data_IF_711350280617
#
_entry.id   IF_711350280617
#
_cell.length_a   1.000
_cell.length_b   1.000
_cell.length_c   1.000
_cell.angle_alpha   90.00
_cell.angle_beta   90.00
_cell.angle_gamma   90.00
#
_symmetry.space_group_name_H-M   'P 1'
#
loop_
_entity.id
_entity.type
_entity.pdbx_description
1 polymer ?
#
# COMPACT_ATOMS: atom_id res chain seq x y z
N UNK A 1 -15.72 -11.27 19.76
CA UNK A 1 -15.47 -9.89 19.19
C UNK A 1 -14.97 -10.16 17.39
N UNK A 2 -16.13 -9.79 16.68
CA UNK A 2 -15.69 -9.55 15.42
C UNK A 2 -14.40 -9.37 14.55
N UNK A 3 -13.77 -9.87 13.96
CA UNK A 3 -12.57 -8.97 13.31
C UNK A 3 -13.10 -7.86 12.35
N UNK A 4 -12.87 -6.58 13.01
CA UNK A 4 -12.98 -6.02 11.83
C UNK A 4 -12.21 -6.05 10.57
N UNK A 5 -12.71 -6.39 9.41
CA UNK A 5 -11.91 -6.45 8.60
C UNK A 5 -11.16 -5.36 7.78
N UNK A 6 -10.05 -4.98 7.74
CA UNK A 6 -9.79 -4.08 7.43
C UNK A 6 -9.26 -3.72 6.08
N UNK A 7 -9.88 -2.99 4.78
CA UNK A 7 -9.64 -2.60 4.05
C UNK A 7 -8.25 -3.33 3.50
N UNK A 8 -7.21 -2.68 3.79
CA UNK A 8 -6.53 -3.48 3.56
C UNK A 8 -6.22 -4.94 2.94
N UNK A 9 -6.56 -5.35 4.63
CA UNK A 9 -6.52 -6.94 4.37
C UNK A 9 -7.29 -7.91 3.15
N UNK A 10 -8.61 -7.22 3.28
CA UNK A 10 -9.46 -7.44 2.08
C UNK A 10 -8.77 -7.12 0.51
N UNK A 11 -7.99 -6.00 0.53
CA UNK A 11 -7.72 -6.02 -0.97
C UNK A 11 -6.38 -6.46 -1.21
N UNK A 12 -5.47 -6.93 -0.44
CA UNK A 12 -4.37 -7.85 -0.63
C UNK A 12 -4.96 -8.73 -0.79
N UNK A 13 -5.59 -10.03 0.05
CA UNK A 13 -6.14 -10.85 -0.05
C UNK A 13 -6.56 -11.43 -1.29
N UNK A 14 -7.34 -10.53 -2.49
CA UNK A 14 -8.09 -11.01 -3.30
C UNK A 14 -7.12 -10.69 -4.52
N UNK A 15 -6.09 -9.42 -4.28
CA UNK A 15 -5.37 -9.16 -5.40
C UNK A 15 -3.94 -10.42 -5.32
N UNK A 16 -3.40 -10.96 -4.12
CA UNK A 16 -2.42 -11.70 -3.67
C UNK A 16 -2.30 -12.65 -4.88
N UNK A 17 -3.60 -13.30 -5.35
CA UNK A 17 -3.87 -14.93 -5.87
C UNK A 17 -2.65 -14.73 -7.27
N UNK A 18 -2.46 -13.06 -7.60
CA UNK A 18 -1.97 -12.85 -9.05
C UNK A 18 -0.54 -13.26 -8.89
N UNK A 19 0.07 -13.87 -7.78
CA UNK A 19 0.97 -13.83 -7.70
C UNK A 19 2.42 -12.79 -8.15
N UNK A 20 1.95 -11.74 -7.77
CA UNK A 20 2.48 -9.95 -8.14
C UNK A 20 3.50 -9.73 -6.35
N UNK A 21 3.21 -10.39 -5.42
CA UNK A 21 3.33 -9.70 -3.55
C UNK A 21 1.81 -9.55 -3.03
N UNK A 22 2.49 -8.80 -2.18
CA UNK A 22 1.77 -8.42 -1.29
C UNK A 22 1.13 -6.97 -1.61
N UNK A 23 -0.06 -6.95 -1.86
CA UNK A 23 -0.40 -5.38 -2.67
C UNK A 23 -1.17 -4.39 -1.76
N UNK A 24 -0.34 -2.81 -1.81
CA UNK A 24 -0.56 -2.06 -1.06
C UNK A 24 -2.19 -1.43 -1.28
N UNK A 25 -2.84 -0.76 -0.76
CA UNK A 25 -3.88 -0.27 -0.91
C UNK A 25 -3.44 1.05 -1.03
N UNK A 26 -2.39 1.78 -0.12
CA UNK A 26 -1.96 2.79 0.13
C UNK A 26 -0.68 2.75 -0.86
N UNK A 27 -0.10 3.09 -1.99
CA UNK A 27 1.11 2.80 -2.37
C UNK A 27 2.08 4.02 -2.58
N UNK A 28 1.49 5.01 -2.29
CA UNK A 28 2.06 6.37 -1.36
C UNK A 28 3.40 6.17 -0.66
N UNK A 29 4.56 6.18 -0.90
CA UNK A 29 5.66 6.31 0.63
C UNK A 29 5.01 7.22 1.43
N UNK A 30 5.27 7.02 2.75
CA UNK A 30 4.75 7.27 3.70
C UNK A 30 5.65 8.97 3.96
N UNK A 31 4.71 10.03 4.29
CA UNK A 31 5.42 11.57 4.37
C UNK A 31 5.45 11.53 6.08
N UNK A 32 6.92 11.92 6.03
CA UNK A 32 7.59 11.93 7.25
C UNK A 32 7.20 13.76 7.86
N UNK A 33 7.03 13.79 8.81
CA UNK A 33 6.75 15.08 8.81
C UNK A 33 5.84 15.92 7.57
N UNK A 34 5.91 17.89 7.80
CA UNK A 34 4.79 18.57 6.86
C UNK A 34 5.94 19.40 6.69
N UNK A 35 7.09 19.66 7.43
CA UNK A 35 8.23 20.65 6.81
C UNK A 35 8.84 20.00 5.38
N UNK A 36 9.18 21.04 5.17
CA UNK A 36 10.43 20.87 3.53
C UNK A 36 11.80 20.37 4.45
N UNK A 37 12.24 19.26 3.76
CA UNK A 37 12.97 18.80 4.40
C UNK A 37 13.75 18.27 2.63
N UNK A 38 14.56 18.41 2.19
CA UNK A 38 15.49 18.00 1.09
C UNK A 38 15.68 16.66 0.60
N UNK A 39 16.68 15.75 2.22
CA UNK A 39 15.97 14.82 2.29
C UNK A 39 15.00 13.94 2.28
N UNK A 40 14.17 14.47 3.08
CA UNK A 40 12.82 13.55 3.42
C UNK A 40 12.23 13.42 1.92
N UNK A 41 12.09 15.05 1.13
CA UNK A 41 11.50 14.83 -0.31
C UNK A 41 12.46 14.17 -1.36
N UNK A 42 13.67 13.92 -0.96
CA UNK A 42 14.33 12.79 -2.11
C UNK A 42 13.49 11.16 -1.48
N UNK A 43 13.68 11.11 -0.47
CA UNK A 43 13.39 9.75 0.20
C UNK A 43 12.19 9.02 -0.48
N UNK A 44 10.61 10.62 -0.46
CA UNK A 44 9.75 10.26 -1.00
C UNK A 44 9.72 10.11 -2.16
N UNK A 45 10.29 11.03 -3.63
CA UNK A 45 10.57 10.64 -4.66
C UNK A 45 11.02 9.29 -4.91
N UNK A 46 12.03 8.94 -3.92
CA UNK A 46 12.63 7.49 -4.15
C UNK A 46 11.32 6.16 -4.38
N UNK A 47 10.83 6.76 -2.94
CA UNK A 47 9.62 5.24 -2.68
C UNK A 47 10.16 4.28 -2.00
N UNK A 48 9.09 3.02 -2.06
CA UNK A 48 10.03 2.16 -1.17
C UNK A 48 11.41 1.24 -1.94
N UNK A 49 12.85 0.82 -1.43
CA UNK A 49 13.92 0.20 -1.97
C UNK A 49 13.42 -1.18 -1.51
N UNK A 50 14.55 -2.00 -2.18
CA UNK A 50 15.10 -2.84 -2.01
C UNK A 50 15.96 -2.54 -1.32
N UNK A 51 15.49 -3.85 0.35
CA UNK A 51 16.56 -3.36 1.30
C UNK A 51 15.42 -2.82 2.69
N UNK A 52 14.46 -1.90 2.07
CA UNK A 52 14.02 -1.71 3.48
C UNK A 52 13.26 -2.05 4.38
N UNK A 53 13.17 -2.30 5.62
CA UNK A 53 12.62 -3.12 6.75
C UNK A 53 11.73 -1.91 7.24
N UNK A 54 10.86 -2.41 7.70
CA UNK A 54 9.03 -1.52 7.65
C UNK A 54 8.23 -2.26 7.84
N UNK A 55 7.19 -1.38 8.43
CA UNK A 55 5.42 -2.08 8.83
C UNK A 55 4.69 -1.68 7.78
N UNK A 56 3.68 -2.66 7.78
CA UNK A 56 2.51 -2.00 7.06
C UNK A 56 1.51 -1.79 7.93
N UNK A 57 0.57 -0.44 7.76
CA UNK A 57 0.06 0.11 8.92
C UNK A 57 -1.39 -0.34 8.41
N UNK A 58 -2.17 -0.18 8.95
CA UNK A 58 -3.53 -0.46 8.88
C UNK A 58 -4.19 0.59 7.72
N UNK A 59 -3.99 1.63 7.30
CA UNK A 59 -4.76 2.51 6.23
C UNK A 59 -3.72 1.66 4.77
N UNK A 60 -2.48 1.08 4.84
CA UNK A 60 -2.25 0.50 3.84
C UNK A 60 -0.95 0.90 3.11
N UNK A 61 -0.67 1.60 3.80
CA UNK A 61 0.67 2.11 3.29
C UNK A 61 1.97 1.12 3.79
N UNK A 62 3.23 1.35 3.40
CA UNK A 62 4.40 0.74 3.71
C UNK A 62 5.12 1.75 4.44
N UNK A 63 5.11 2.03 5.65
CA UNK A 63 6.26 2.62 6.74
C UNK A 63 7.96 2.31 6.52
N UNK A 64 8.50 3.11 5.62
CA UNK A 64 9.83 2.06 6.01
C UNK A 64 10.76 2.92 7.31
N UNK A 65 11.20 1.89 8.18
CA UNK A 65 12.12 2.44 9.04
C UNK A 65 13.37 2.37 9.20
N UNK A 66 14.26 2.06 7.80
CA UNK A 66 15.87 1.51 7.83
C UNK A 66 15.87 0.83 6.38
N UNK A 67 16.72 0.73 5.77
CA UNK A 67 17.37 -0.03 4.64
C UNK A 67 18.81 -0.80 5.24
N UNK A 68 18.76 -2.16 5.07
CA UNK A 68 19.44 -3.18 5.63
C UNK A 68 20.43 -2.75 4.52
N UNK A 69 20.45 -2.03 3.40
CA UNK A 69 22.00 -2.59 2.53
C UNK A 69 22.63 -0.85 2.52
N UNK A 70 22.09 0.01 3.28
CA UNK A 70 22.80 1.43 3.42
C UNK A 70 23.31 1.42 5.00
N UNK A 71 24.28 2.69 4.99
CA UNK A 71 25.03 3.03 6.32
C UNK A 71 24.10 3.35 7.21
N UNK A 72 24.49 3.21 7.85
CA UNK A 72 23.64 3.93 9.63
C UNK A 72 23.81 5.30 9.11
N UNK A 73 24.38 6.01 8.51
CA UNK A 73 24.66 7.46 8.36
C UNK A 73 23.80 7.93 6.99
N UNK A 74 23.66 6.70 6.14
CA UNK A 74 22.69 7.34 5.12
C UNK A 74 21.15 7.85 4.98
N UNK A 75 20.85 9.18 4.39
CA UNK A 75 19.63 9.49 4.50
C UNK A 75 18.21 8.87 5.30
N UNK A 76 18.09 7.71 4.79
CA UNK A 76 16.92 7.03 4.80
C UNK A 76 16.91 5.95 6.49
N UNK A 77 18.48 5.43 6.99
CA UNK A 77 18.54 5.00 7.94
C UNK A 77 18.86 6.43 9.49
N UNK A 78 18.80 7.06 9.08
CA UNK A 78 19.06 8.74 10.17
C UNK A 78 17.60 9.13 10.40
N UNK A 79 16.42 8.67 9.70
CA UNK A 79 15.21 9.27 10.07
C UNK A 79 14.76 8.79 11.24
N UNK A 80 14.79 7.33 11.19
CA UNK A 80 14.54 6.56 12.78
C UNK A 80 15.16 6.10 13.52
N UNK A 81 16.31 6.49 13.14
CA UNK A 81 17.65 5.58 13.51
C UNK A 81 17.82 3.99 13.22
N UNK A 82 18.73 3.40 13.44
CA UNK A 82 18.77 1.67 13.16
C UNK A 82 19.02 1.00 14.27
N UNK A 83 18.83 0.07 14.57
CA UNK A 83 19.38 -0.81 15.90
C UNK A 83 21.04 -1.14 16.26
N UNK A 84 21.12 -1.28 17.79
CA UNK A 84 22.23 -0.65 17.99
C UNK A 84 23.64 -1.46 17.22
N UNK A 85 23.08 -2.70 17.03
CA UNK A 85 24.01 -3.72 16.05
C UNK A 85 24.10 -3.22 15.00
N UNK A 86 23.60 -2.65 14.25
CA UNK A 86 23.08 -2.65 12.41
C UNK A 86 24.17 -2.47 11.96
N UNK A 87 24.91 -3.42 10.94
CA UNK A 87 26.06 -3.55 10.13
C UNK A 87 25.06 -3.96 8.82
N UNK A 88 25.48 -2.95 8.07
CA UNK A 88 25.01 -3.21 6.70
C UNK A 88 25.52 -3.98 5.74
N UNK A 89 24.14 -5.29 5.07
CA UNK A 89 24.65 -6.28 3.94
C UNK A 89 25.08 -5.64 3.26
N UNK A 90 26.14 -6.81 2.76
CA UNK A 90 26.48 -6.05 1.29
C UNK A 90 25.78 -6.09 -0.10
N UNK A 91 25.73 -5.51 -0.86
CA UNK A 91 24.19 -5.17 -1.42
C UNK A 91 25.42 -5.83 -3.18
N UNK A 92 25.00 -6.70 -3.85
CA UNK A 92 25.52 -7.66 -4.96
C UNK A 92 24.56 -6.90 -5.91
N UNK A 93 25.31 -5.69 -6.67
CA UNK A 93 24.35 -5.21 -7.86
C UNK A 93 23.72 -6.72 -9.05
N UNK A 94 25.25 -7.26 -9.42
CA UNK A 94 24.79 -8.27 -10.35
C UNK A 94 23.16 -9.05 -9.79
N UNK A 95 22.78 -8.88 -8.66
CA UNK A 95 21.30 -10.01 -8.36
C UNK A 95 20.38 -8.65 -8.47
N UNK A 96 20.61 -7.44 -8.62
CA UNK A 96 19.06 -6.46 -8.92
C UNK A 96 18.68 -6.48 -10.82
N UNK A 97 17.55 -6.71 -10.34
CA UNK A 97 17.01 -6.53 -11.96
C UNK A 97 16.04 -5.83 -11.91
N UNK A 98 15.72 -5.14 -13.18
CA UNK A 98 14.60 -4.25 -13.55
C UNK A 98 13.60 -4.40 -14.55
N UNK A 99 12.68 -4.85 -14.54
CA UNK A 99 11.62 -4.99 -15.84
C UNK A 99 10.87 -3.43 -15.88
N UNK A 100 11.10 -3.23 -16.88
CA UNK A 100 10.08 -1.35 -17.43
C UNK A 100 9.05 -2.53 -17.96
N UNK A 101 7.91 -1.92 -17.77
CA UNK A 101 6.61 -2.23 -18.45
C UNK A 101 6.17 -3.60 -18.30
N UNK A 102 5.81 -4.34 -16.87
CA UNK A 102 5.97 -5.41 -16.22
C UNK A 102 4.55 -5.84 -16.59
N UNK A 103 3.87 -4.75 -15.90
CA UNK A 103 2.35 -4.49 -16.30
C UNK A 103 2.23 -3.54 -17.17
N UNK A 104 1.62 -3.75 -18.18
CA UNK A 104 1.10 -2.82 -19.39
C UNK A 104 0.82 -1.73 -19.26
N UNK A 105 0.64 -1.03 -19.84
CA UNK A 105 -0.16 0.62 -19.45
C UNK A 105 -1.98 -0.21 -19.74
N UNK A 106 -2.67 0.69 -18.77
CA UNK A 106 -4.86 0.32 -18.67
C UNK A 106 -4.78 -0.99 -18.65
N UNK A 107 -3.90 -1.54 -18.01
CA UNK A 107 -4.44 -3.11 -17.27
C UNK A 107 -4.84 -3.07 -15.92
N UNK A 108 -5.74 -3.94 -15.61
CA UNK A 108 -6.43 -4.36 -14.53
C UNK A 108 -6.34 -5.28 -13.87
N UNK A 109 -6.23 -5.73 -12.71
CA UNK A 109 -6.27 -6.71 -11.57
C UNK A 109 -7.00 -6.83 -10.74
N UNK A 110 -7.86 -7.60 -10.96
CA UNK A 110 -9.05 -7.88 -9.95
C UNK A 110 -8.69 -9.38 -9.82
N UNK A 111 -10.32 -9.62 -8.58
CA UNK A 111 -10.24 -10.84 -7.78
C UNK A 111 -10.27 -11.74 -9.17
N UNK A 112 -10.05 -12.90 -8.78
CA UNK A 112 -9.79 -14.46 -9.50
C UNK A 112 -11.32 -14.81 -9.91
N UNK A 113 -12.32 -14.75 -9.38
CA UNK A 113 -13.30 -15.59 -9.35
C UNK A 113 -14.85 -15.00 -9.22
N UNK A 114 -15.45 -15.71 -10.50
CA UNK A 114 -16.98 -15.26 -11.01
C UNK A 114 -16.99 -13.50 -11.74
N UNK A 115 -16.37 -13.35 -12.43
CA UNK A 115 -16.00 -12.23 -13.47
C UNK A 115 -16.89 -12.46 -14.54
N UNK A 116 -17.81 -11.88 -14.96
CA UNK A 116 -18.69 -11.63 -16.18
C UNK A 116 -17.75 -9.68 -16.91
N UNK A 117 -17.34 -10.19 -17.87
CA UNK A 117 -16.34 -9.20 -18.26
C UNK A 117 -17.78 -8.45 -19.26
N UNK A 118 -18.43 -7.79 -19.57
CA UNK A 118 -18.93 -6.72 -20.24
C UNK A 118 -18.60 -6.05 -21.05
N UNK A 119 -18.67 -5.45 -22.65
CA UNK A 119 -18.24 -4.69 -23.24
C UNK A 119 -18.96 -4.17 -24.06
N UNK A 120 -18.78 -2.57 -23.94
CA UNK A 120 -19.58 -1.92 -24.87
C UNK A 120 -18.51 -0.97 -25.76
N UNK A 121 -18.12 -1.19 -26.72
CA UNK A 121 -19.22 -1.05 -28.30
C UNK A 121 -18.73 -1.96 -29.58
N UNK A 122 -17.98 -3.01 -29.53
CA UNK A 122 -17.10 -3.63 -30.78
C UNK A 122 -16.98 -5.05 -29.60
N UNK A 123 -17.41 -5.54 -28.70
CA UNK A 123 -17.92 -6.91 -28.34
C UNK A 123 -16.40 -7.85 -27.92
N UNK A 124 -15.26 -7.39 -28.14
CA UNK A 124 -14.43 -8.43 -27.87
C UNK A 124 -14.02 -8.47 -26.49
N UNK A 125 -13.93 -9.51 -25.42
CA UNK A 125 -14.07 -10.29 -24.67
C UNK A 125 -12.48 -9.75 -23.91
N UNK A 126 -12.00 -9.07 -23.51
CA UNK A 126 -10.90 -8.77 -22.68
C UNK A 126 -10.50 -9.48 -21.42
N UNK A 127 -9.85 -10.36 -21.94
CA UNK A 127 -8.99 -10.85 -20.23
C UNK A 127 -8.35 -10.24 -19.23
N UNK A 128 -8.63 -10.36 -18.45
CA UNK A 128 -8.20 -9.99 -17.10
C UNK A 128 -6.40 -9.70 -17.32
N UNK A 129 -6.02 -8.56 -17.03
CA UNK A 129 -4.78 -8.41 -17.72
C UNK A 129 -4.07 -8.00 -18.89
N UNK A 130 -5.13 -7.27 -19.86
CA UNK A 130 -4.76 -7.08 -21.08
C UNK A 130 -5.19 -5.57 -21.02
N UNK A 131 -4.31 -4.66 -21.97
CA UNK A 131 -5.05 -3.74 -22.16
C UNK A 131 -5.66 -2.74 -22.82
N UNK A 132 -6.46 -1.98 -21.97
CA UNK A 132 -7.91 -1.31 -22.94
C UNK A 132 -7.85 -0.30 -23.71
N UNK A 133 -8.45 -0.46 -24.93
CA UNK A 133 -8.44 0.46 -25.79
C UNK A 133 -8.90 1.67 -25.46
N UNK A 134 -8.87 2.29 -27.04
CA UNK A 134 -9.48 3.74 -26.78
C UNK A 134 -10.93 3.92 -26.80
N UNK A 135 -11.53 4.92 -25.87
CA UNK A 135 -13.00 5.19 -25.62
C UNK A 135 -13.73 4.47 -24.84
N UNK A 136 -12.77 3.21 -24.20
CA UNK A 136 -13.69 1.93 -23.99
C UNK A 136 -14.15 1.85 -22.59
N UNK A 137 -14.92 1.26 -22.37
CA UNK A 137 -15.60 0.97 -20.75
C UNK A 137 -15.68 -0.46 -20.84
N UNK A 138 -14.87 -1.04 -19.53
CA UNK A 138 -15.17 -2.43 -19.07
C UNK A 138 -15.87 -2.88 -17.68
N UNK A 139 -17.27 -3.70 -18.16
CA UNK A 139 -17.95 -3.24 -17.09
C UNK A 139 -17.34 -4.81 -16.22
N UNK A 140 -17.04 -4.32 -14.85
CA UNK A 140 -16.79 -5.94 -14.25
C UNK A 140 -17.90 -6.24 -13.37
N UNK A 141 -18.47 -7.33 -13.93
CA UNK A 141 -19.55 -8.08 -12.75
C UNK A 141 -18.42 -8.62 -11.59
N UNK A 142 -19.19 -8.91 -10.09
CA UNK A 142 -18.49 -9.75 -9.26
C UNK A 142 -20.46 -10.30 -8.65
N UNK A 143 -20.06 -11.86 -8.27
CA UNK A 143 -21.12 -12.34 -8.05
C UNK A 143 -21.07 -12.78 -6.63
N UNK A 144 -19.82 -12.09 -6.03
CA UNK A 144 -19.44 -12.27 -4.51
C UNK A 144 -19.53 -10.68 -3.68
N UNK A 145 -19.94 -11.14 -2.13
CA UNK A 145 -20.07 -9.97 -0.95
C UNK A 145 -18.64 -9.03 -1.08
N UNK A 146 -17.49 -9.29 -1.69
CA UNK A 146 -16.18 -9.08 -1.59
C UNK A 146 -15.60 -8.94 -2.87
N UNK A 147 -14.57 -8.29 -2.59
CA UNK A 147 -13.63 -7.82 -4.12
C UNK A 147 -12.51 -6.84 -3.84
N UNK A 148 -11.81 -6.75 -4.91
CA UNK A 148 -10.85 -5.60 -5.00
C UNK A 148 -10.60 -5.68 -6.64
N UNK A 149 -10.13 -4.21 -7.01
CA UNK A 149 -9.88 -3.93 -8.15
C UNK A 149 -8.52 -3.17 -7.81
N UNK A 150 -7.46 -3.61 -8.70
CA UNK A 150 -6.25 -2.20 -8.81
C UNK A 150 -6.18 -2.07 -10.73
N UNK A 151 -5.96 -1.17 -10.95
CA UNK A 151 -6.02 -0.10 -12.29
C UNK A 151 -4.31 0.29 -12.25
N UNK A 152 -3.83 0.17 -13.57
CA UNK A 152 -2.70 0.36 -13.66
C UNK A 152 -2.31 1.09 -14.46
N UNK A 153 -3.03 2.22 -14.72
CA UNK A 153 -3.15 3.09 -16.09
C UNK A 153 -1.90 3.19 -17.31
N UNK A 154 -1.07 3.75 -16.82
CA UNK A 154 0.64 4.10 -17.29
C UNK A 154 1.29 2.84 -17.42
N UNK A 155 0.92 1.83 -16.58
CA UNK A 155 1.35 0.28 -16.40
C UNK A 155 2.51 0.40 -14.89
N UNK A 156 3.28 -0.40 -14.96
CA UNK A 156 4.32 -0.57 -13.94
C UNK A 156 5.58 -1.24 -14.15
N UNK A 157 7.01 -0.63 -13.80
CA UNK A 157 7.98 -1.05 -13.46
C UNK A 157 7.75 -2.39 -12.48
N UNK A 158 8.73 -3.90 -12.69
CA UNK A 158 9.48 -4.68 -11.48
C UNK A 158 10.38 -4.28 -11.36
N UNK A 159 10.90 -4.26 -9.92
CA UNK A 159 12.24 -4.41 -9.13
C UNK A 159 12.01 -5.97 -8.52
N UNK A 160 13.39 -6.58 -8.68
CA UNK A 160 13.60 -8.03 -7.69
C UNK A 160 15.03 -7.66 -7.37
N UNK A 161 15.11 -8.01 -6.20
CA UNK A 161 16.86 -8.78 -5.83
C UNK A 161 16.59 -10.11 -5.57
N UNK A 162 17.87 -11.08 -6.56
CA UNK A 162 17.73 -12.32 -6.21
C UNK A 162 18.31 -12.86 -5.04
N UNK A 163 19.28 -12.02 -4.42
CA UNK A 163 20.35 -12.46 -3.22
C UNK A 163 19.63 -12.71 -2.04
N UNK A 164 17.94 -13.41 -2.08
CA UNK A 164 17.47 -13.47 -1.18
C UNK A 164 17.85 -14.70 -0.17
N UNK A 165 18.44 -15.51 0.38
CA UNK A 165 19.41 -16.50 1.20
C UNK A 165 19.83 -15.41 1.85
N UNK A 166 21.26 -14.74 1.43
CA UNK A 166 21.49 -13.44 2.46
C UNK A 166 20.94 -12.47 2.89
N UNK A 167 19.50 -11.97 2.28
CA UNK A 167 18.70 -11.03 3.32
C UNK A 167 17.93 -12.10 4.15
N UNK A 168 17.30 -13.07 3.78
CA UNK A 168 16.59 -14.17 5.07
C UNK A 168 17.85 -14.64 5.72
N UNK A 169 19.06 -14.79 5.91
CA UNK A 169 20.02 -15.48 7.38
C UNK A 169 20.24 -14.45 7.91
N UNK A 170 20.63 -12.81 7.00
CA UNK A 170 20.60 -11.47 7.79
C UNK A 170 19.02 -11.08 8.74
N UNK A 171 18.06 -11.58 8.19
CA UNK A 171 16.62 -11.34 8.74
C UNK A 171 16.00 -11.84 10.04
N UNK A 172 16.78 -13.59 9.69
CA UNK A 172 17.12 -14.24 10.98
C UNK A 172 17.55 -14.06 11.91
N UNK A 173 19.10 -13.72 11.89
CA UNK A 173 19.85 -13.29 13.18
C UNK A 173 19.50 -11.83 13.59
N UNK A 174 18.60 -11.00 13.07
CA UNK A 174 18.64 -9.89 13.55
C UNK A 174 16.62 -9.52 13.91
N UNK A 175 16.24 -10.97 14.12
CA UNK A 175 14.62 -10.42 14.17
C UNK A 175 14.46 -9.53 15.43
N UNK A 176 15.34 -10.42 16.55
CA UNK A 176 14.59 -10.01 17.80
C UNK A 176 15.27 -8.60 18.22
N UNK A 177 16.27 -8.35 17.74
CA UNK A 177 17.28 -6.89 17.77
C UNK A 177 16.23 -5.91 17.41
N UNK A 178 15.70 -5.91 15.65
CA UNK A 178 14.75 -5.40 14.99
C UNK A 178 13.40 -5.45 16.15
N UNK A 179 12.39 -6.03 16.21
CA UNK A 179 11.06 -5.83 16.98
C UNK A 179 11.76 -5.25 18.32
N UNK A 180 12.21 -5.31 19.18
CA UNK A 180 12.83 -4.27 20.30
C UNK A 180 13.56 -2.87 19.78
N UNK A 181 13.97 -2.82 18.27
CA UNK A 181 14.38 -1.77 17.91
C UNK A 181 13.16 -0.55 17.61
N UNK A 182 12.10 -1.34 17.33
CA UNK A 182 10.85 -0.52 16.47
C UNK A 182 9.96 -0.22 18.04
N UNK A 183 10.07 -1.21 18.98
CA UNK A 183 8.77 -1.08 20.62
C UNK A 183 9.94 0.13 21.23
N UNK A 184 10.87 -0.27 21.64
CA UNK A 184 11.43 0.41 22.74
C UNK A 184 12.38 1.75 22.19
N UNK A 185 12.45 1.78 21.37
CA UNK A 185 13.50 2.81 20.81
C UNK A 185 12.36 3.74 19.36
N UNK A 186 11.96 3.06 18.82
CA UNK A 186 10.94 4.01 17.80
C UNK A 186 9.56 4.35 18.26
N UNK A 187 9.38 3.59 19.25
CA UNK A 187 7.97 3.66 19.78
C UNK A 187 7.23 3.48 19.32
N UNK A 188 6.72 2.62 17.93
CA UNK A 188 5.66 1.81 17.12
C UNK A 188 5.14 0.51 17.65
N UNK A 189 4.21 0.43 17.46
CA UNK A 189 3.50 -0.78 17.78
C UNK A 189 4.33 -1.69 16.65
N UNK A 190 4.76 -3.33 17.66
CA UNK A 190 5.02 -3.97 16.47
C UNK A 190 4.35 -5.26 16.59
N UNK A 191 3.48 -5.82 16.47
CA UNK A 191 2.66 -7.01 16.57
C UNK A 191 3.86 -8.42 16.04
N UNK A 192 3.28 -9.13 16.56
CA UNK A 192 4.47 -10.44 15.80
C UNK A 192 3.74 -10.49 14.27
N UNK A 193 4.70 -10.61 13.64
CA UNK A 193 4.77 -10.51 11.85
C UNK A 193 4.22 -9.32 11.06
N UNK A 194 4.35 -8.52 12.16
CA UNK A 194 4.16 -6.94 11.38
C UNK A 194 5.62 -6.18 10.87
N UNK A 195 6.94 -6.88 10.72
CA UNK A 195 7.58 -6.59 10.45
C UNK A 195 7.89 -7.07 9.01
N UNK A 196 8.51 -6.42 7.78
CA UNK A 196 8.67 -6.84 6.36
C UNK A 196 10.58 -6.16 6.04
N UNK A 197 10.88 -7.44 5.00
CA UNK A 197 11.87 -6.70 4.76
C UNK A 197 11.80 -6.47 3.10
N UNK A 198 11.80 -5.40 2.29
CA UNK A 198 11.58 -5.77 0.91
C UNK A 198 12.45 -6.07 -0.21
N UNK A 199 12.38 -7.27 -1.18
CA UNK A 199 13.34 -7.64 -1.53
C UNK A 199 12.88 -7.31 -3.05
N UNK A 200 11.48 -6.75 -3.58
CA UNK A 200 11.23 -6.40 -4.74
C UNK A 200 9.58 -5.54 -4.77
N UNK A 201 8.93 -4.71 -5.93
CA UNK A 201 8.30 -4.50 -5.69
C UNK A 201 8.15 -3.66 -7.05
N UNK A 202 6.46 -3.67 -7.48
CA UNK A 202 6.05 -3.14 -8.82
C UNK A 202 5.89 -1.46 -8.34
N UNK A 203 6.48 -0.80 -9.70
CA UNK A 203 6.36 0.76 -9.49
C UNK A 203 5.55 1.44 -10.41
N UNK A 204 4.43 2.73 -10.10
CA UNK A 204 3.64 2.98 -11.17
C UNK A 204 3.99 4.40 -10.74
N UNK A 205 3.45 5.47 -11.63
CA UNK A 205 3.14 6.84 -11.29
C UNK A 205 1.27 7.39 -11.07
N UNK A 206 0.95 6.23 -11.11
CA UNK A 206 -0.62 6.39 -11.38
C UNK A 206 -1.36 5.11 -11.24
N UNK A 207 -2.04 4.99 -10.66
CA UNK A 207 -3.33 3.98 -9.93
C UNK A 207 -4.46 4.27 -9.65
N UNK A 208 -5.22 3.23 -9.92
CA UNK A 208 -6.74 3.49 -9.26
C UNK A 208 -6.90 2.08 -8.58
N UNK A 209 -7.46 1.93 -7.16
CA UNK A 209 -8.41 0.80 -6.63
C UNK A 209 -9.34 1.21 -5.62
N UNK A 210 -10.03 0.02 -5.74
CA UNK A 210 -11.24 0.19 -4.79
C UNK A 210 -11.10 -1.29 -4.48
N UNK A 211 -11.66 -1.50 -3.15
CA UNK A 211 -12.11 -2.73 -2.51
C UNK A 211 -13.42 -2.99 -1.87
N UNK A 212 -14.06 -3.75 -2.03
CA UNK A 212 -15.71 -3.64 -1.89
C UNK A 212 -16.00 -4.69 -0.70
N UNK A 213 -16.71 -4.58 0.09
CA UNK A 213 -18.13 -5.31 0.98
C UNK A 213 -19.37 -4.98 0.61
N UNK A 214 -20.41 -5.83 0.96
CA UNK A 214 -21.62 -6.26 0.51
C UNK A 214 -22.15 -7.01 1.96
N UNK A 215 -22.85 -6.89 2.53
CA UNK A 215 -23.52 -7.25 3.59
C UNK A 215 -24.18 -8.48 2.95
N UNK A 216 -24.97 -8.60 2.07
CA UNK A 216 -25.57 -9.70 1.02
C UNK A 216 -24.74 -10.31 0.36
N UNK A 217 -25.02 -11.52 1.05
CA UNK A 217 -24.49 -12.90 0.03
C UNK A 217 -25.05 -13.37 -1.75
N UNK A 218 -25.65 -12.38 -2.00
CA UNK A 218 -26.11 -12.42 -3.44
C UNK A 218 -26.08 -11.06 -4.04
N UNK A 219 -25.61 -9.86 -3.84
CA UNK A 219 -25.17 -9.01 -4.39
C UNK A 219 -24.00 -8.70 -5.34
N UNK A 220 -24.63 -8.70 -6.61
CA UNK A 220 -23.75 -8.51 -7.80
C UNK A 220 -23.00 -6.99 -7.73
N UNK A 221 -22.24 -7.20 -8.02
CA UNK A 221 -21.60 -5.45 -8.22
C UNK A 221 -20.70 -5.13 -9.18
N UNK A 222 -21.23 -4.60 -10.41
CA UNK A 222 -20.83 -3.61 -11.43
C UNK A 222 -19.74 -3.02 -11.35
N UNK A 223 -18.84 -2.62 -11.79
CA UNK A 223 -17.58 -1.51 -12.28
C UNK A 223 -17.28 -1.52 -13.18
N UNK A 224 -17.52 0.39 -13.70
CA UNK A 224 -17.24 0.39 -15.29
C UNK A 224 -15.74 1.15 -15.15
N UNK A 225 -14.90 0.59 -15.77
CA UNK A 225 -13.63 1.29 -16.00
C UNK A 225 -13.91 1.91 -17.31
N UNK A 226 -13.45 3.36 -17.24
CA UNK A 226 -13.17 4.27 -18.04
C UNK A 226 -12.39 4.99 -18.65
N UNK A 227 -11.82 4.98 -19.78
CA UNK A 227 -10.81 5.46 -20.68
C UNK A 227 -11.68 7.00 -21.33
N UNK A 228 -11.43 8.25 -20.49
CA UNK A 228 -12.28 9.06 -20.99
C UNK A 228 -11.15 9.56 -22.37
N UNK A 229 -11.87 9.71 -23.73
CA UNK A 229 -10.92 10.01 -25.15
C UNK A 229 -10.70 11.31 -25.05
N UNK A 230 -9.94 11.99 -24.69
CA UNK A 230 -8.83 13.70 -24.37
C UNK A 230 -9.69 14.27 -25.84
N UNK A 231 -9.56 15.85 -25.89
CA UNK A 231 -10.21 16.47 -27.12
C UNK A 231 -8.73 16.20 -28.04
N UNK A 232 -7.66 16.16 -27.87
CA UNK A 232 -6.63 15.63 -28.70
C UNK A 232 -6.16 14.44 -28.88
N UNK A 233 -7.19 13.66 -28.48
CA UNK A 233 -7.45 12.51 -29.66
C UNK A 233 -7.09 11.28 -28.61
N UNK A 234 -5.68 12.09 -27.60
CA UNK A 234 -5.04 10.88 -26.69
C UNK A 234 -6.00 10.45 -24.97
N UNK A 235 -5.36 9.40 -24.39
CA UNK A 235 -6.30 8.67 -23.57
C UNK A 235 -6.14 9.62 -21.99
N UNK A 236 -7.31 9.80 -21.52
CA UNK A 236 -7.57 10.45 -20.33
C UNK A 236 -7.31 8.90 -19.48
N UNK A 237 -7.16 9.39 -18.07
CA UNK A 237 -6.64 8.18 -17.26
C UNK A 237 -8.13 7.55 -17.18
N UNK A 238 -7.60 6.01 -16.88
CA UNK A 238 -9.12 4.88 -16.75
C UNK A 238 -9.48 5.25 -15.19
N UNK A 239 -10.61 5.60 -15.22
CA UNK A 239 -11.42 5.66 -14.10
C UNK A 239 -12.77 4.64 -13.87
N UNK A 240 -12.64 4.20 -12.27
CA UNK A 240 -13.52 3.37 -11.68
C UNK A 240 -14.49 3.81 -11.43
N UNK A 241 -15.97 3.75 -11.90
CA UNK A 241 -17.37 3.93 -11.54
C UNK A 241 -17.93 2.48 -11.14
N UNK A 242 -18.86 2.97 -10.57
CA UNK A 242 -19.89 1.50 -9.82
C UNK A 242 -21.11 2.04 -10.18
N UNK A 243 -22.33 0.85 -9.98
CA UNK A 243 -23.29 1.61 -10.12
C UNK A 243 -24.39 0.37 -8.68
N UNK A 244 -24.90 0.96 -7.35
CA UNK A 244 -25.14 0.16 -6.91
C UNK A 244 -26.58 0.68 -6.17
N UNK A 245 -27.59 -0.52 -5.95
CA UNK A 245 -29.03 -0.72 -5.24
C UNK A 245 -28.49 -1.03 -3.97
N UNK A 246 -28.39 0.17 -3.19
CA UNK A 246 -28.39 0.42 -1.95
C UNK A 246 -27.81 0.08 -0.24
N UNK A 247 -26.71 -1.16 -0.57
CA UNK A 247 -26.07 -1.88 0.48
C UNK A 247 -24.96 -2.21 0.36
N UNK A 248 -24.12 -1.63 -0.09
CA UNK A 248 -22.49 -1.61 -0.12
C UNK A 248 -21.67 -0.86 0.39
N UNK A 249 -20.48 -1.44 0.96
CA UNK A 249 -19.88 -0.60 1.85
C UNK A 249 -18.32 -0.08 0.48
N UNK A 250 -17.57 0.52 0.58
CA UNK A 250 -16.30 0.52 -0.48
C UNK A 250 -14.78 1.77 -0.12
N UNK A 251 -13.63 0.76 0.13
CA UNK A 251 -12.69 1.98 -0.31
C UNK A 251 -12.48 2.28 -1.52
N UNK A 252 -12.10 3.40 -1.92
CA UNK A 252 -11.53 3.61 -3.36
C UNK A 252 -10.47 4.73 -3.35
N UNK A 253 -8.76 4.36 -3.84
CA UNK A 253 -8.12 4.98 -3.74
C UNK A 253 -7.54 5.83 -5.04
N UNK A 254 -6.87 6.73 -5.77
CA UNK A 254 -6.00 7.08 -6.73
C UNK A 254 -4.86 7.84 -6.33
N UNK A 255 -3.98 7.81 -7.24
CA UNK A 255 -3.55 9.01 -7.15
C UNK A 255 -3.81 10.28 -7.80
N UNK A 256 -2.74 11.49 -7.81
CA UNK A 256 -3.50 12.77 -7.68
C UNK A 256 -2.99 12.89 -9.58
N UNK A 257 -4.17 13.82 -10.34
CA UNK A 257 -3.99 13.42 -11.50
C UNK A 257 -2.54 14.12 -12.57
N UNK A 258 -2.09 14.80 -11.61
CA UNK A 258 -0.15 15.98 -11.42
C UNK A 258 0.69 15.05 -11.05
N UNK A 259 0.18 13.46 -10.23
CA UNK A 259 1.16 13.20 -10.00
C UNK A 259 2.28 12.04 -10.91
N UNK A 260 3.62 13.32 -11.48
CA UNK A 260 4.14 12.25 -12.19
C UNK A 260 5.63 11.66 -11.54
N UNK A 261 5.44 11.32 -10.21
CA UNK A 261 6.70 10.29 -10.19
C UNK A 261 6.35 9.30 -9.90
N UNK A 262 7.53 8.40 -10.26
CA UNK A 262 7.90 7.03 -10.22
C UNK A 262 7.70 6.32 -8.77
N UNK A 263 7.05 6.58 -7.69
CA UNK A 263 7.34 6.21 -6.34
C UNK A 263 6.19 5.69 -5.94
N UNK A 264 4.61 5.12 -6.43
CA UNK A 264 3.80 4.59 -6.02
C UNK A 264 4.29 3.35 -6.17
N UNK A 265 3.99 2.32 -5.05
CA UNK A 265 4.31 0.76 -4.72
C UNK A 265 3.15 -0.12 -4.90
N UNK A 266 1.96 -0.67 -5.72
CA UNK A 266 1.11 -0.96 -5.80
C UNK A 266 1.24 -2.84 -5.54
N UNK A 267 2.32 -3.58 -5.47
CA UNK A 267 3.07 -4.40 -5.08
C UNK A 267 4.09 -4.18 -4.34
N UNK A 268 4.32 -4.93 -3.65
CA UNK A 268 5.86 -5.15 -2.47
C UNK A 268 5.90 -6.77 -2.44
N UNK A 269 7.25 -7.36 -2.27
CA UNK A 269 7.68 -8.47 -2.40
C UNK A 269 8.91 -8.33 -1.03
N UNK A 270 9.03 -9.38 -0.55
CA UNK A 270 9.95 -9.26 0.47
C UNK A 270 9.44 -10.38 1.72
N UNK A 271 10.47 -10.19 2.56
CA UNK A 271 9.88 -11.29 3.81
C UNK A 271 9.97 -10.75 5.04
N UNK A 272 8.60 -11.45 5.25
CA UNK A 272 7.56 -11.42 6.98
C UNK A 272 8.29 -12.01 7.81
N UNK A 273 8.84 -11.27 9.16
CA UNK A 273 9.19 -11.90 9.86
C UNK A 273 8.54 -11.84 10.96
N UNK A 274 8.58 -13.31 11.61
CA UNK A 274 8.22 -13.59 12.71
C UNK A 274 8.69 -14.29 13.74
N UNK A 275 8.45 -13.97 14.99
CA UNK A 275 8.83 -14.85 16.24
C UNK A 275 8.10 -15.78 16.87
N UNK A 276 8.45 -16.93 16.69
CA UNK A 276 7.87 -17.90 17.08
C UNK A 276 8.47 -17.96 19.12
N UNK A 277 7.38 -17.89 20.28
CA UNK A 277 7.32 -18.01 21.58
C UNK A 277 6.95 -19.85 21.45
N UNK A 278 8.73 -20.03 21.90
CA UNK A 278 8.47 -21.61 22.59
C UNK A 278 7.88 -21.64 24.16
N UNK A 279 7.11 -22.30 24.46
CA UNK A 279 6.36 -21.99 25.82
C UNK A 279 7.47 -22.79 26.85
N UNK A 280 8.74 -23.59 26.17
CA UNK A 280 9.71 -23.85 26.78
C UNK A 280 11.14 -22.78 26.78
N UNK A 281 11.76 -22.67 27.71
CA UNK A 281 12.78 -21.53 28.13
C UNK A 281 14.47 -21.62 27.19
N UNK A 282 14.14 -21.79 26.28
CA UNK A 282 14.73 -21.39 25.24
C UNK A 282 14.63 -20.64 23.97
N UNK A 283 15.61 -19.75 23.47
CA UNK A 283 15.35 -18.47 22.67
C UNK A 283 14.37 -18.46 21.59
N UNK A 284 13.43 -17.89 20.89
CA UNK A 284 12.71 -17.28 20.03
C UNK A 284 13.05 -17.90 19.06
N UNK A 285 12.37 -18.73 18.58
CA UNK A 285 12.57 -19.12 16.82
C UNK A 285 12.21 -18.48 15.82
N UNK A 286 13.06 -17.96 15.07
CA UNK A 286 12.39 -16.70 13.80
C UNK A 286 12.02 -17.80 13.19
N UNK A 287 10.69 -17.39 12.60
CA UNK A 287 10.30 -17.56 11.12
C UNK A 287 10.20 -16.14 10.19
N UNK A 288 10.90 -16.86 8.76
CA UNK A 288 11.03 -15.63 8.53
C UNK A 288 10.17 -16.43 6.76
N UNK A 289 9.43 -15.69 6.39
CA UNK A 289 8.25 -15.99 5.51
C UNK A 289 8.19 -15.46 3.96
N UNK A 290 8.15 -15.96 3.26
CA UNK A 290 8.78 -15.21 1.39
C UNK A 290 6.92 -14.92 0.95
N UNK A 291 7.27 -13.80 0.96
CA UNK A 291 5.70 -12.79 0.95
C UNK A 291 5.32 -13.80 -0.38
N UNK A 292 6.07 -13.65 -1.28
CA UNK A 292 5.54 -13.95 -2.85
C UNK A 292 5.21 -15.53 -3.40
N UNK A 293 5.65 -16.24 -1.95
CA UNK A 293 5.55 -17.78 -2.26
C UNK A 293 4.74 -18.68 -1.58
N UNK A 294 3.86 -17.99 -0.14
CA UNK A 294 3.74 -18.52 1.00
C UNK A 294 1.74 -18.43 0.89
N UNK A 295 1.36 -18.75 1.58
CA UNK A 295 -0.18 -18.91 1.66
C UNK A 295 -0.70 -17.44 2.27
N UNK A 296 -1.80 -16.80 1.82
CA UNK A 296 -2.09 -15.86 1.93
C UNK A 296 -2.81 -15.46 3.81
N UNK A 297 -3.24 -16.43 4.19
CA UNK A 297 -3.71 -16.65 5.45
C UNK A 297 -2.51 -16.34 6.67
N UNK A 298 -0.96 -16.83 6.00
CA UNK A 298 0.00 -16.90 6.94
C UNK A 298 0.72 -15.26 6.27
N UNK A 299 0.25 -14.34 5.47
CA UNK A 299 0.99 -13.12 4.73
C UNK A 299 0.32 -12.20 5.47
N UNK A 300 -1.10 -12.62 5.70
CA UNK A 300 -2.62 -11.44 6.40
C UNK A 300 -2.19 -11.48 7.96
N UNK A 301 -1.82 -12.51 8.21
CA UNK A 301 -1.81 -13.04 9.39
C UNK A 301 -0.86 -12.01 10.80
N UNK A 302 -2.07 -11.60 11.79
CA UNK A 302 -1.48 -10.52 12.67
C UNK A 302 -1.26 -11.02 14.05
N UNK A 303 0.13 -11.05 14.61
CA UNK A 303 -0.31 -11.93 15.63
C UNK A 303 -0.61 -10.95 17.03
N UNK A 304 0.12 -11.25 18.50
CA UNK A 304 -0.35 -10.82 19.59
C UNK A 304 0.96 -10.06 19.24
N UNK A 305 0.77 -8.10 20.02
CA UNK A 305 1.41 -7.09 20.32
C UNK A 305 2.83 -8.10 20.91
N UNK A 306 3.64 -7.30 20.66
CA UNK A 306 4.71 -7.66 21.20
C UNK A 306 5.27 -7.06 22.49
N UNK A 307 5.08 -7.79 23.59
CA UNK A 307 5.38 -6.77 24.84
C UNK A 307 7.11 -7.46 24.95
N UNK A 308 7.99 -5.85 24.97
CA UNK A 308 9.78 -6.27 25.72
C UNK A 308 9.20 -6.55 26.91
N UNK A 309 9.67 -7.69 27.62
CA UNK A 309 9.69 -8.29 29.10
C UNK A 309 10.86 -7.10 29.83
N UNK A 310 10.19 -6.30 30.87
CA UNK A 310 11.45 -5.60 31.33
C UNK A 310 12.81 -6.58 31.77
N UNK A 311 14.13 -5.95 31.09
CA UNK A 311 14.89 -7.33 31.60
C UNK A 311 15.04 -6.31 33.86
N UNK A 312 14.63 -8.28 33.92
CA UNK A 312 14.98 -7.44 35.56
C UNK A 312 16.12 -7.17 35.69
N UNK A 313 17.40 -5.95 36.70
CA UNK A 313 18.37 -5.39 36.64
C UNK A 313 18.84 -6.73 37.48
N UNK A 314 20.01 -7.06 37.40
CA UNK A 314 21.20 -8.41 38.09
C UNK A 314 21.49 -6.94 39.16
N UNK A 315 20.72 -7.22 40.17
CA UNK A 315 21.14 -6.28 41.47
C UNK A 315 21.67 -7.42 41.93
N UNK A 316 22.97 -7.28 42.19
CA UNK A 316 24.42 -8.35 43.22
C UNK A 316 23.86 -7.92 44.32
N UNK A 317 23.93 -9.01 44.66
CA UNK A 317 24.05 -8.84 46.57
C UNK A 317 24.06 -10.47 46.96
N UNK A 318 25.46 -10.76 47.48
CA UNK A 318 25.65 -11.45 48.44
C UNK A 318 24.51 -11.91 49.27
N UNK A 319 24.98 -13.07 50.43
CA UNK A 319 24.76 -13.49 51.06
C UNK A 319 23.64 -13.26 52.48
N UNK A 320 23.32 -14.03 53.02
CA UNK A 320 22.58 -14.39 54.37
C UNK A 320 21.88 -13.01 55.27
N UNK A 321 20.91 -13.31 55.45
CA UNK A 321 20.49 -13.49 57.28
C UNK A 321 19.38 -13.99 57.17
N UNK A 322 18.97 -14.49 58.44
CA UNK A 322 17.71 -15.35 58.94
C UNK A 322 16.64 -14.63 59.44
N UNK A 323 15.23 -15.29 58.96
CA UNK A 323 14.31 -15.12 59.65
C UNK A 323 13.66 -13.70 60.85
N UNK A 324 12.50 -13.48 60.86
CA UNK A 324 11.54 -13.49 61.78
C UNK A 324 9.95 -12.92 61.36
N UNK A 325 9.08 -13.40 61.89
CA UNK A 325 7.78 -13.82 61.43
C UNK A 325 7.19 -12.02 62.17
N UNK A 326 6.11 -11.65 61.59
CA UNK A 326 5.11 -10.51 62.44
C UNK A 326 4.48 -9.91 61.61
N UNK A 327 3.00 -9.77 61.51
CA UNK A 327 1.85 -8.70 61.27
C UNK A 327 1.34 -8.39 62.62
N UNK A 328 -0.14 -7.18 62.09
CA UNK A 328 -0.28 -6.46 61.33
C UNK A 328 -0.59 -4.71 61.81
N UNK A 329 -1.69 -4.43 61.49
CA UNK A 329 -1.34 -2.63 61.82
C UNK A 329 -1.17 -1.24 61.07
N UNK A 330 -1.32 -0.01 61.42
CA UNK A 330 -2.72 0.56 60.79
C UNK A 330 -2.74 2.00 60.12
N UNK A 331 -3.18 2.24 59.54
CA UNK A 331 -3.75 3.81 59.21
C UNK A 331 -2.93 5.13 59.46
N UNK A 332 -3.70 5.93 58.44
CA UNK A 332 -2.71 7.40 58.25
C UNK A 332 -2.14 7.71 56.98
N UNK A 333 -2.29 8.55 56.25
CA UNK A 333 -3.18 9.58 55.61
C UNK A 333 -2.59 10.36 54.28
N UNK A 334 -3.69 10.47 53.35
CA UNK A 334 -4.06 11.17 52.41
C UNK A 334 -3.77 12.15 52.04
N UNK A 335 -3.39 13.04 50.90
CA UNK A 335 -4.20 13.06 50.11
C UNK A 335 -4.59 12.95 48.76
N UNK A 336 -5.65 13.07 47.79
CA UNK A 336 -5.68 12.97 46.59
C UNK A 336 -6.01 14.07 45.78
N UNK A 337 -5.98 14.59 44.85
CA UNK A 337 -5.89 15.76 44.23
C UNK A 337 -6.55 15.26 42.65
N UNK A 338 -8.01 15.72 42.62
CA UNK A 338 -9.18 15.90 41.85
C UNK A 338 -8.88 17.58 41.52
N UNK A 339 -8.07 16.77 39.88
CA UNK A 339 -8.64 18.80 39.19
C UNK A 339 -10.34 18.68 38.25
N UNK A 340 -11.41 19.29 38.85
CA UNK A 340 -12.06 19.92 38.89
C UNK A 340 -12.08 20.70 37.00
N UNK A 341 -13.04 20.90 36.11
CA UNK A 341 -12.94 22.19 35.18
C UNK A 341 -14.30 22.73 35.22
N UNK A 342 -14.53 23.88 35.32
CA UNK A 342 -15.50 25.36 35.07
C UNK A 342 -15.15 26.62 34.66
N UNK A 343 -15.64 26.80 33.89
CA UNK A 343 -15.18 28.29 33.14
C UNK A 343 -15.01 30.06 33.76
N UNK A 344 -14.55 30.42 32.51
CA UNK A 344 -14.88 32.06 32.64
C UNK A 344 -14.57 32.82 31.41
N UNK A 345 -16.03 33.64 31.24
CA UNK A 345 -16.21 34.50 29.96
C UNK A 345 -15.99 36.03 30.03
N UNK A 346 -15.08 36.63 28.88
CA UNK A 346 -15.35 37.75 28.99
C UNK A 346 -14.55 38.63 27.37
N UNK A 347 -16.04 38.65 26.58
CA UNK A 347 -16.17 40.29 26.07
C UNK A 347 -15.32 41.38 25.50
N UNK A 348 -14.66 41.95 24.69
CA UNK A 348 -15.24 42.43 23.59
C UNK A 348 -14.55 42.95 22.87
N UNK A 349 -13.89 43.24 21.75
CA UNK A 349 -14.08 44.34 20.64
C UNK A 349 -13.22 44.08 19.15
N UNK A 350 -13.23 43.51 18.03
CA UNK A 350 -14.11 44.60 17.28
C UNK A 350 -13.35 45.37 16.16
N UNK A 351 -12.96 44.79 15.01
CA UNK A 351 -12.80 45.10 13.25
C UNK A 351 -12.67 44.28 12.76
N UNK A 352 -13.24 44.81 11.13
CA UNK A 352 -13.78 44.47 9.94
C UNK A 352 -12.72 44.27 9.03
N UNK A 353 -12.42 43.27 7.91
CA UNK A 353 -12.30 43.31 6.82
C UNK A 353 -12.57 41.93 5.95
N UNK A 354 -12.61 41.62 4.51
CA UNK A 354 -14.01 41.39 3.75
C UNK A 354 -13.86 39.76 3.35
N UNK A 355 -14.87 39.45 2.83
CA UNK A 355 -15.17 38.54 2.13
C UNK A 355 -14.60 38.18 0.27
N UNK A 356 -14.03 37.79 -0.17
CA UNK A 356 -13.54 37.68 -1.40
C UNK A 356 -14.53 36.55 -2.27
N UNK A 357 -15.34 36.76 -2.55
CA UNK A 357 -16.32 35.66 -3.87
C UNK A 357 -15.66 36.14 -5.13
N UNK A 358 -15.43 35.26 -5.92
CA UNK A 358 -14.22 35.54 -7.46
C UNK A 358 -15.67 35.28 -8.20
N UNK A 359 -16.50 36.17 -8.93
CA UNK A 359 -17.72 35.99 -9.88
C UNK A 359 -16.56 36.02 -11.19
N UNK A 360 -16.72 35.10 -12.16
CA UNK A 360 -16.43 34.87 -13.00
C UNK A 360 -17.29 35.18 -14.11
N UNK A 361 -16.92 36.58 -15.26
CA UNK A 361 -17.23 37.80 -15.59
C UNK A 361 -17.64 36.81 -17.34
N UNK A 362 -18.90 36.45 -17.80
CA UNK A 362 -18.97 36.41 -19.08
C UNK A 362 -19.56 37.51 -20.00
N UNK A 363 -18.64 37.24 -21.03
CA UNK A 363 -18.27 38.70 -22.05
C UNK A 363 -18.71 37.63 -23.56
N UNK A 364 -20.02 38.47 -23.82
CA UNK A 364 -20.32 37.64 -25.03
C UNK A 364 -20.05 38.97 -26.34
N UNK A 365 -19.06 38.49 -26.94
CA UNK A 365 -19.41 39.00 -28.64
C UNK A 365 -19.79 38.23 -29.59
N UNK A 366 -20.91 38.73 -30.51
CA UNK A 366 -21.52 38.24 -31.54
C UNK A 366 -20.85 38.47 -32.58
N UNK A 367 -20.66 37.81 -33.57
CA UNK A 367 -20.94 38.16 -35.29
C UNK A 367 -20.25 36.61 -35.63
N UNK A 368 -21.51 35.64 -36.76
CA UNK A 368 -21.47 36.21 -38.31
C UNK A 368 -21.49 35.07 -38.06
N UNK A 369 -22.49 34.71 -39.24
CA UNK A 369 -22.85 33.37 -40.21
C UNK A 369 -21.73 32.64 -40.82
N UNK A 370 -21.12 31.36 -41.49
CA UNK A 370 -22.02 30.93 -42.83
C UNK A 370 -21.97 29.28 -42.72
N UNK A 371 -23.06 29.19 -43.28
CA UNK A 371 -23.33 27.57 -43.37
C UNK A 371 -22.30 27.04 -44.77
N UNK A 372 -21.68 26.56 -44.59
CA UNK A 372 -21.09 25.40 -46.23
C UNK A 372 -21.04 24.09 -45.48
N UNK A 373 -21.73 22.89 -46.18
CA UNK A 373 -21.86 21.54 -46.46
C UNK A 373 -20.82 21.68 -47.32
N UNK A 374 -19.84 20.49 -47.10
CA UNK A 374 -19.64 19.52 -48.04
C UNK A 374 -19.39 18.29 -47.94
N UNK A 375 -20.04 17.26 -48.58
CA UNK A 375 -19.66 16.14 -48.84
C UNK A 375 -18.29 15.31 -49.14
N UNK A 376 -18.25 14.38 -48.69
CA UNK A 376 -17.34 12.74 -49.42
C UNK A 376 -15.57 13.80 -49.79
N UNK A 377 -14.92 12.48 -49.06
CA UNK A 377 -14.05 11.97 -50.30
C UNK A 377 -13.48 10.63 -48.88
N UNK A 378 -14.14 9.73 -49.78
CA UNK A 378 -13.38 7.84 -49.30
C UNK A 378 -12.11 8.45 -50.30
N UNK A 379 -10.66 7.81 -49.60
CA UNK A 379 -10.08 7.06 -50.37
C UNK A 379 -8.24 7.31 -50.11
N UNK A 380 -7.70 6.25 -49.67
CA UNK A 380 -6.27 5.94 -49.12
C UNK A 380 -5.89 6.52 -47.86
N UNK A 381 -4.99 5.37 -47.81
CA UNK A 381 -4.06 4.33 -48.05
C UNK A 381 -4.12 2.70 -47.43
N UNK A 382 -4.08 2.19 -48.60
CA UNK A 382 -3.79 0.47 -48.94
C UNK A 382 -1.88 0.75 -48.58
N UNK A 383 -1.29 -0.12 -47.41
CA UNK A 383 -0.86 -0.92 -47.60
C UNK A 383 0.18 -1.07 -46.68
N UNK A 384 0.23 -2.38 -45.37
CA UNK A 384 1.20 -3.18 -44.86
C UNK A 384 0.48 -4.42 -44.50
N UNK A 385 0.25 -5.34 -44.85
CA UNK A 385 0.04 -6.80 -43.97
C UNK A 385 1.27 -7.22 -44.83
N UNK A 386 2.30 -8.36 -44.05
CA UNK A 386 2.73 -9.32 -44.42
C UNK A 386 1.58 -10.58 -44.32
N UNK A 387 1.97 -10.87 -45.30
CA UNK A 387 1.24 -12.48 -45.36
C UNK A 387 2.03 -13.64 -44.48
N UNK A 388 1.05 -14.63 -43.78
CA UNK A 388 1.70 -15.45 -43.80
C UNK A 388 2.11 -16.54 -42.55
N UNK A 389 1.11 -17.27 -42.29
CA UNK A 389 1.79 -18.66 -41.57
C UNK A 389 0.51 -19.49 -41.10
N UNK A 390 0.45 -21.01 -40.99
CA UNK A 390 -0.74 -22.01 -41.67
C UNK A 390 -1.38 -22.06 -40.21
N UNK A 391 -2.87 -22.31 -40.28
CA UNK A 391 -3.11 -23.21 -38.94
C UNK A 391 -3.11 -24.23 -39.29
N UNK A 392 -2.04 -25.29 -38.02
CA UNK A 392 -2.67 -26.46 -37.97
C UNK A 392 -3.63 -27.03 -37.28
N UNK A 393 -4.53 -27.55 -37.27
CA UNK A 393 -5.39 -28.27 -36.80
C UNK A 393 -5.61 -29.90 -36.53
N UNK A 394 -5.12 -30.24 -35.41
CA UNK A 394 -5.13 -31.55 -35.00
C UNK A 394 -5.70 -31.67 -33.55
N UNK A 395 -6.38 -33.03 -33.25
CA UNK A 395 -7.78 -33.51 -33.50
C UNK A 395 -8.35 -33.34 -31.93
#
# INVERSE_FOLDING_TARGET
MGRTNLWQDTYSRHLFRHGHGYALLNPEPSRIGEEPDPELEKLYAEGIRVGDVGLISDSGDFISLFNIFKSSNASINRVYGVPHDFQPLKFERTLYFSTNLYHMPKTWISSRHDKEVRLNADGTALAPGMPCGPGFGVELHFSRSEGAILLLAEGARRVDYRGLPDIRDYATKHAESWYRYVTDQVRMDAYNGSLYVITGYDRTNCYENLSFQSSSKESSVSFRLVSPLLPNGNFGRLEVSYSSLTSQEHQRRASTPEHSLQNLSPFIRGFKIMLRQNLSLLKPTVKVVDVAKADPALVMYRGQSFQSSPLIPFSTLSRTSTSSKSSPSSVLSSPVCEISVSPSSSHVQGDLLPNFTQQVQVDAEASGSTSRNFHNNWNFVSNLLPKGFPIMIFP
#
